data_IF_816691993687
#
_entry.id   IF_816691993687
#
_cell.length_a   1.000
_cell.length_b   1.000
_cell.length_c   1.000
_cell.angle_alpha   90.00
_cell.angle_beta   90.00
_cell.angle_gamma   90.00
#
_symmetry.space_group_name_H-M   'P 1'
#
loop_
_entity.id
_entity.type
_entity.pdbx_description
1 polymer ?
#
# COMPACT_ATOMS: atom_id res chain seq x y z
N UNK A 1 17.91 -30.03 41.73
CA UNK A 1 16.57 -30.39 41.33
C UNK A 1 15.50 -28.82 41.66
N UNK A 2 14.75 -28.26 41.12
CA UNK A 2 14.56 -28.35 39.62
C UNK A 2 14.96 -26.69 38.84
N UNK A 3 15.56 -25.99 38.20
CA UNK A 3 15.29 -24.33 37.88
C UNK A 3 13.65 -24.91 36.44
N UNK A 4 12.89 -24.25 36.82
CA UNK A 4 12.23 -24.10 35.88
C UNK A 4 12.09 -22.68 34.87
N UNK A 5 13.06 -22.95 33.38
CA UNK A 5 13.17 -22.02 32.48
C UNK A 5 11.72 -21.51 32.40
N UNK A 6 11.56 -20.24 32.11
CA UNK A 6 11.03 -19.35 31.42
C UNK A 6 11.04 -19.73 29.78
N UNK A 7 9.75 -20.21 29.13
CA UNK A 7 9.25 -20.89 27.77
C UNK A 7 9.46 -18.93 27.67
N UNK A 8 10.68 -18.39 26.21
CA UNK A 8 10.54 -17.55 25.62
C UNK A 8 9.16 -18.09 24.25
N UNK A 9 8.38 -17.48 24.24
CA UNK A 9 7.39 -17.53 23.10
C UNK A 9 8.06 -17.29 21.62
N UNK A 10 8.41 -18.59 21.34
CA UNK A 10 9.09 -18.00 19.62
C UNK A 10 7.77 -17.48 18.98
N UNK A 11 8.00 -16.16 18.49
CA UNK A 11 7.07 -15.48 17.83
C UNK A 11 7.59 -16.15 16.70
N UNK A 12 6.52 -16.92 16.10
CA UNK A 12 7.04 -18.02 14.09
C UNK A 12 6.76 -15.95 13.51
N UNK A 13 7.60 -15.50 13.46
CA UNK A 13 6.90 -14.36 11.93
C UNK A 13 7.32 -14.89 11.16
N UNK A 14 5.61 -14.66 10.40
CA UNK A 14 5.54 -15.42 8.96
C UNK A 14 6.82 -14.28 8.17
N UNK A 15 8.13 -14.85 7.22
CA UNK A 15 8.91 -14.65 6.27
C UNK A 15 7.20 -14.16 5.45
N UNK A 16 7.56 -12.59 5.27
CA UNK A 16 6.94 -12.13 3.86
C UNK A 16 7.53 -12.46 2.78
N UNK A 17 6.86 -12.46 1.68
CA UNK A 17 7.34 -12.18 0.55
C UNK A 17 7.67 -10.71 0.39
N UNK A 18 9.00 -10.47 0.03
CA UNK A 18 9.17 -9.02 -0.49
C UNK A 18 8.50 -8.45 -1.87
N UNK A 19 7.68 -7.60 -0.86
CA UNK A 19 7.01 -6.30 -1.69
C UNK A 19 7.49 -5.75 -3.01
N UNK A 20 7.42 -6.07 -4.25
CA UNK A 20 8.30 -5.95 -5.65
C UNK A 20 7.61 -4.30 -5.65
N UNK A 21 8.27 -3.41 -6.60
CA UNK A 21 7.73 -2.01 -7.29
C UNK A 21 7.06 -2.20 -8.72
N UNK A 22 6.40 -1.02 -8.56
CA UNK A 22 5.63 -0.96 -10.23
C UNK A 22 5.35 0.56 -10.35
N UNK A 23 4.96 1.19 -11.49
CA UNK A 23 3.96 2.16 -12.13
C UNK A 23 2.93 2.22 -12.70
N UNK A 24 2.13 3.27 -12.40
CA UNK A 24 0.74 3.16 -13.17
C UNK A 24 0.71 4.60 -13.76
N UNK A 25 -0.10 4.99 -14.86
CA UNK A 25 -0.46 5.73 -15.14
C UNK A 25 -2.16 6.36 -14.78
N UNK A 26 -2.64 5.13 -14.62
CA UNK A 26 -4.34 4.58 -14.22
C UNK A 26 -4.85 3.91 -15.52
N UNK A 27 -4.09 3.91 -16.72
CA UNK A 27 -4.07 2.97 -17.91
C UNK A 27 -3.07 1.58 -17.72
N UNK A 28 -2.18 2.34 -17.81
CA UNK A 28 -0.85 1.38 -18.57
C UNK A 28 0.00 0.77 -16.81
N UNK A 29 0.92 -0.32 -16.60
CA UNK A 29 1.43 -1.08 -16.01
C UNK A 29 2.56 -1.47 -16.32
N UNK A 30 3.76 -0.63 -15.37
CA UNK A 30 5.26 -1.12 -15.22
C UNK A 30 5.56 -2.05 -13.81
N UNK A 31 4.95 -3.03 -14.10
CA UNK A 31 5.51 -3.76 -12.71
C UNK A 31 6.93 -4.84 -12.56
N UNK A 32 7.80 -4.82 -11.61
CA UNK A 32 9.30 -5.35 -11.91
C UNK A 32 8.51 -6.42 -11.44
N UNK A 33 8.60 -7.60 -11.78
CA UNK A 33 8.45 -8.81 -11.18
C UNK A 33 9.55 -9.71 -10.77
N UNK A 34 10.59 -9.27 -11.37
CA UNK A 34 11.73 -10.39 -10.73
C UNK A 34 12.50 -9.42 -9.82
N UNK A 35 11.91 -8.34 -9.14
CA UNK A 35 12.28 -7.58 -7.89
C UNK A 35 13.78 -7.26 -7.98
N UNK A 36 14.08 -6.92 -9.25
CA UNK A 36 15.94 -6.74 -9.46
C UNK A 36 16.16 -4.62 -9.04
N UNK A 37 14.85 -4.29 -9.54
CA UNK A 37 14.96 -2.63 -9.74
C UNK A 37 15.08 -2.23 -11.07
N UNK A 38 14.87 -2.95 -11.61
CA UNK A 38 15.77 -2.28 -12.69
C UNK A 38 14.20 -2.65 -14.29
N UNK A 39 13.97 -1.65 -14.72
CA UNK A 39 13.02 -2.19 -16.25
C UNK A 39 13.44 -3.41 -17.07
N UNK A 40 12.99 -4.32 -17.49
CA UNK A 40 13.41 -5.60 -18.10
C UNK A 40 12.30 -5.89 -18.63
N UNK A 41 12.21 -5.95 -20.58
CA UNK A 41 11.55 -6.17 -21.20
C UNK A 41 10.83 -7.75 -21.56
N UNK A 42 11.98 -8.44 -20.62
CA UNK A 42 11.85 -9.99 -21.10
C UNK A 42 11.28 -10.42 -19.60
N UNK A 43 11.43 -9.99 -18.48
CA UNK A 43 11.02 -10.30 -16.93
C UNK A 43 10.12 -9.41 -16.74
N UNK A 44 9.72 -8.15 -16.47
CA UNK A 44 8.79 -7.04 -16.50
C UNK A 44 7.13 -7.59 -16.97
N UNK A 45 6.77 -6.94 -16.43
CA UNK A 45 5.64 -7.03 -16.97
C UNK A 45 5.07 -5.22 -17.23
N UNK A 46 4.66 -5.44 -18.66
CA UNK A 46 3.86 -4.28 -19.31
C UNK A 46 2.55 -4.57 -19.40
N UNK A 47 0.85 -4.04 -18.96
CA UNK A 47 -0.48 -4.23 -18.96
C UNK A 47 -0.75 -3.02 -19.20
N UNK A 48 -1.71 -3.40 -20.06
CA UNK A 48 -3.14 -2.46 -20.20
C UNK A 48 -4.46 -2.76 -19.13
N UNK A 49 -4.35 -1.92 -18.17
CA UNK A 49 -5.69 -2.38 -17.18
C UNK A 49 -5.84 -1.23 -16.62
N UNK A 50 -7.53 -0.65 -16.69
CA UNK A 50 -8.23 0.80 -16.49
C UNK A 50 -7.99 1.88 -17.55
N UNK A 51 -8.34 2.97 -16.77
CA UNK A 51 -8.72 4.04 -17.59
C UNK A 51 -7.66 5.38 -17.72
N UNK A 52 -6.93 5.85 -18.08
CA UNK A 52 -5.93 7.23 -18.10
C UNK A 52 -6.62 8.29 -17.23
N UNK A 53 -5.82 8.50 -16.37
CA UNK A 53 -6.31 9.60 -15.09
C UNK A 53 -7.18 8.99 -13.54
N UNK A 54 -7.25 7.45 -14.23
CA UNK A 54 -7.99 6.89 -12.94
C UNK A 54 -6.27 6.37 -12.09
N UNK A 55 -6.89 6.22 -10.54
CA UNK A 55 -5.61 5.97 -9.52
C UNK A 55 -5.49 4.17 -9.67
N UNK A 56 -4.16 4.03 -9.73
CA UNK A 56 -3.80 2.93 -9.78
C UNK A 56 -3.81 2.17 -7.98
N UNK A 57 -4.25 1.40 -7.66
CA UNK A 57 -4.43 0.62 -6.75
C UNK A 57 -3.85 -0.69 -6.10
N UNK A 58 -3.49 -1.32 -5.38
CA UNK A 58 -3.21 -2.79 -5.74
C UNK A 58 -3.42 -3.62 -4.12
N UNK A 59 -3.13 -4.89 -4.45
CA UNK A 59 -4.35 -5.62 -3.44
C UNK A 59 -4.51 -7.06 -3.57
N UNK A 60 -4.12 -8.17 -2.46
CA UNK A 60 -4.50 -9.50 -2.83
C UNK A 60 -6.09 -8.83 -2.55
N UNK A 61 -7.19 -9.36 -3.99
CA UNK A 61 -8.59 -9.09 -3.78
C UNK A 61 -9.20 -10.74 -3.85
N UNK A 62 -8.00 -11.55 -3.97
CA UNK A 62 -8.72 -12.76 -3.56
C UNK A 62 -8.40 -13.91 -2.54
N UNK A 63 -7.83 -13.17 -1.54
CA UNK A 63 -7.44 -13.91 -0.79
C UNK A 63 -5.86 -15.36 -0.91
N UNK A 64 -5.59 -14.93 -2.01
CA UNK A 64 -4.50 -15.84 -2.27
C UNK A 64 -3.03 -15.74 -2.26
N UNK A 65 -3.18 -14.77 -1.77
CA UNK A 65 -1.48 -14.19 -0.95
C UNK A 65 -0.56 -13.36 -2.46
N UNK A 66 -1.27 -13.17 -3.63
CA UNK A 66 -0.75 -12.85 -4.39
C UNK A 66 -1.26 -10.98 -4.22
N UNK A 67 -0.34 -9.94 -5.29
CA UNK A 67 -1.28 -8.98 -5.29
C UNK A 67 -1.57 -8.70 -6.93
N UNK A 68 -2.72 -8.26 -7.00
CA UNK A 68 -3.37 -8.10 -8.39
C UNK A 68 -3.49 -6.37 -8.41
N UNK A 69 -3.87 -6.36 -9.90
CA UNK A 69 -4.48 -4.51 -10.38
C UNK A 69 -5.37 -4.33 -10.13
N UNK A 70 -5.88 -2.94 -9.56
CA UNK A 70 -6.98 -2.58 -9.28
C UNK A 70 -6.61 -1.28 -9.70
N UNK A 71 -7.62 -0.28 -10.53
CA UNK A 71 -8.32 1.09 -10.23
C UNK A 71 -9.60 2.30 -10.05
N UNK A 72 -9.27 2.70 -9.83
CA UNK A 72 -10.10 3.30 -9.36
C UNK A 72 -10.54 5.07 -9.53
N UNK A 73 -11.28 6.14 -9.91
CA UNK A 73 -11.89 7.02 -9.81
C UNK A 73 -12.33 7.69 -8.67
N UNK A 74 -12.22 6.97 -7.42
CA UNK A 74 -12.38 7.36 -6.11
C UNK A 74 -13.95 7.31 -5.79
N UNK A 75 -14.61 6.57 -6.56
CA UNK A 75 -16.04 5.83 -6.85
C UNK A 75 -16.15 4.74 -7.67
N UNK A 76 -15.81 4.54 -8.33
CA UNK A 76 -16.15 3.05 -9.27
C UNK A 76 -14.73 2.46 -9.14
N UNK A 77 -14.68 1.20 -8.89
CA UNK A 77 -13.58 -0.08 -8.57
C UNK A 77 -13.80 -0.76 -9.41
N UNK A 78 -12.29 -1.43 -10.02
CA UNK A 78 -12.37 -2.58 -10.95
C UNK A 78 -11.15 -3.24 -10.36
N UNK A 79 -11.39 -4.63 -10.33
CA UNK A 79 -10.60 -5.41 -9.26
C UNK A 79 -10.20 -6.55 -10.11
N UNK A 80 -9.00 -6.54 -11.11
CA UNK A 80 -8.22 -7.88 -11.66
C UNK A 80 -8.70 -9.31 -11.04
N UNK A 81 -9.47 -9.85 -10.53
CA UNK A 81 -9.59 -11.22 -9.86
C UNK A 81 -9.09 -12.22 -9.71
N UNK A 82 -8.83 -12.58 -11.07
CA UNK A 82 -7.98 -13.81 -11.38
C UNK A 82 -6.46 -13.62 -11.73
N UNK A 83 -5.85 -12.14 -11.50
CA UNK A 83 -4.80 -11.93 -11.50
C UNK A 83 -3.69 -12.12 -13.02
N UNK A 84 -4.84 -11.85 -13.75
CA UNK A 84 -4.36 -12.32 -15.52
C UNK A 84 -4.07 -10.92 -16.18
N UNK A 85 -4.34 -9.83 -15.46
CA UNK A 85 -3.80 -8.60 -16.07
C UNK A 85 -4.68 -8.35 -17.36
N UNK A 86 -6.29 -8.32 -17.65
CA UNK A 86 -6.57 -7.97 -18.59
C UNK A 86 -8.41 -8.32 -18.03
N UNK A 87 -8.72 -7.33 -18.30
CA UNK A 87 -10.18 -6.82 -17.84
C UNK A 87 -11.26 -8.15 -18.47
N UNK A 88 -11.72 -8.77 -17.78
CA UNK A 88 -12.90 -9.49 -18.19
C UNK A 88 -13.90 -9.01 -17.24
N UNK A 89 -15.38 -8.91 -17.86
CA UNK A 89 -16.20 -8.44 -17.27
C UNK A 89 -16.99 -9.87 -16.64
N UNK A 90 -16.73 -10.87 -16.75
CA UNK A 90 -17.05 -12.02 -16.23
C UNK A 90 -16.66 -12.76 -15.00
N UNK A 91 -15.33 -12.40 -14.87
CA UNK A 91 -14.56 -13.02 -13.62
C UNK A 91 -14.47 -11.94 -12.88
N UNK A 92 -13.49 -10.51 -13.26
CA UNK A 92 -13.50 -9.22 -12.70
C UNK A 92 -14.74 -8.93 -12.07
N UNK A 93 -14.65 -7.92 -11.00
CA UNK A 93 -15.26 -7.43 -10.24
C UNK A 93 -15.39 -5.91 -10.40
N UNK A 94 -16.40 -4.90 -10.66
CA UNK A 94 -16.63 -4.00 -10.36
C UNK A 94 -17.76 -3.21 -9.28
N UNK A 95 -16.88 -2.25 -8.08
CA UNK A 95 -17.81 -1.96 -6.83
C UNK A 95 -17.93 -0.45 -7.33
N UNK A 96 -18.88 0.26 -6.56
CA UNK A 96 -19.30 1.27 -6.20
C UNK A 96 -18.65 1.76 -4.52
N UNK A 97 -17.71 2.65 -4.32
CA UNK A 97 -17.57 3.10 -3.03
C UNK A 97 -16.89 4.27 -3.09
N UNK A 98 -17.88 5.36 -2.46
CA UNK A 98 -16.67 6.43 -2.16
C UNK A 98 -17.28 7.77 -3.05
N UNK A 99 -16.74 8.54 -3.53
CA UNK A 99 -17.27 9.50 -4.79
C UNK A 99 -16.58 9.83 -5.61
N UNK A 100 -16.44 10.33 -7.08
CA UNK A 100 -15.47 10.70 -7.57
C UNK A 100 -14.66 11.48 -7.62
N UNK A 101 -13.22 11.61 -7.37
CA UNK A 101 -12.13 13.14 -6.81
C UNK A 101 -11.72 12.09 -5.83
N UNK A 102 -12.21 11.57 -5.05
CA UNK A 102 -11.59 11.16 -3.53
C UNK A 102 -10.60 10.26 -4.16
N UNK A 103 -9.75 9.94 -2.97
CA UNK A 103 -8.30 9.35 -3.14
C UNK A 103 -8.33 8.09 -2.97
N UNK A 104 -8.83 6.77 -3.37
CA UNK A 104 -8.45 5.40 -3.35
C UNK A 104 -7.36 5.30 -2.37
N UNK A 105 -7.51 4.38 -1.59
CA UNK A 105 -6.57 3.00 -0.81
C UNK A 105 -7.37 2.19 -0.68
N UNK A 106 -5.92 1.14 -0.17
CA UNK A 106 -6.01 -0.59 0.34
C UNK A 106 -5.39 -0.97 1.14
N UNK A 107 -5.94 -1.94 1.69
CA UNK A 107 -5.22 -2.80 3.23
C UNK A 107 -5.84 -3.51 3.60
N UNK A 108 -5.55 -4.36 4.28
CA UNK A 108 -5.98 -5.08 4.91
C UNK A 108 -6.43 -4.90 6.20
N UNK A 109 -7.72 -4.39 6.43
CA UNK A 109 -8.03 -3.22 7.84
C UNK A 109 -8.82 -4.08 8.91
N UNK A 110 -8.85 -5.39 8.53
CA UNK A 110 -10.28 -6.61 9.35
C UNK A 110 -8.86 -7.39 9.71
N UNK A 111 -7.92 -7.76 9.13
CA UNK A 111 -6.72 -8.55 9.16
C UNK A 111 -7.28 -10.22 9.08
N UNK A 112 -7.80 -10.18 7.87
CA UNK A 112 -8.83 -11.68 6.98
C UNK A 112 -7.60 -12.19 6.54
N UNK A 113 -6.43 -11.23 5.92
CA UNK A 113 -5.59 -11.62 5.03
C UNK A 113 -5.92 -11.51 3.32
N UNK A 114 -7.06 -10.43 3.16
CA UNK A 114 -7.77 -10.25 1.62
C UNK A 114 -7.31 -8.52 1.88
N UNK A 115 -6.92 -8.00 0.84
CA UNK A 115 -7.05 -6.63 1.01
C UNK A 115 -8.80 -6.04 0.60
N UNK A 116 -8.48 -5.17 1.68
CA UNK A 116 -10.07 -4.27 1.63
C UNK A 116 -9.85 -3.08 0.94
N UNK A 117 -10.88 -2.29 0.58
CA UNK A 117 -11.01 -0.75 -0.24
C UNK A 117 -11.42 0.48 1.21
N UNK A 118 -10.68 1.36 0.56
CA UNK A 118 -10.61 3.00 1.41
C UNK A 118 -11.37 4.31 0.07
N UNK A 119 -11.34 4.86 0.87
CA UNK A 119 -11.19 6.28 0.11
C UNK A 119 -11.28 7.63 1.25
N UNK A 120 -10.64 8.60 0.82
CA UNK A 120 -10.40 9.56 1.22
C UNK A 120 -10.32 10.82 0.73
N UNK A 121 -11.00 11.70 1.11
CA UNK A 121 -11.51 13.43 0.72
C UNK A 121 -11.59 14.04 1.97
N UNK A 122 -10.02 14.71 1.64
CA UNK A 122 -9.57 15.92 2.01
C UNK A 122 -8.43 15.25 3.46
N UNK A 123 -9.10 15.19 4.57
CA UNK A 123 -8.78 14.23 5.61
C UNK A 123 -9.64 13.21 6.35
N UNK A 124 -11.01 13.36 5.54
CA UNK A 124 -11.55 12.33 5.88
C UNK A 124 -11.64 10.92 5.66
N UNK A 125 -11.46 10.10 6.37
CA UNK A 125 -11.66 8.69 5.65
C UNK A 125 -12.49 7.83 5.65
N UNK A 126 -12.82 7.16 4.96
CA UNK A 126 -14.01 6.24 4.75
C UNK A 126 -13.40 4.71 4.57
N UNK A 127 -13.52 3.48 5.33
CA UNK A 127 -12.71 2.31 5.07
C UNK A 127 -14.35 1.68 5.28
N UNK A 128 -14.18 0.55 4.01
CA UNK A 128 -14.72 -0.90 4.20
C UNK A 128 -14.37 -1.66 5.05
N UNK A 129 -14.94 -1.89 5.79
CA UNK A 129 -14.20 -3.10 7.00
C UNK A 129 -15.30 -4.21 7.16
N UNK A 130 -15.74 -4.54 6.19
CA UNK A 130 -16.34 -6.01 6.17
C UNK A 130 -15.77 -6.81 5.10
N UNK A 131 -14.91 -6.01 3.71
CA UNK A 131 -14.42 -6.54 2.58
C UNK A 131 -15.61 -6.51 1.51
N UNK A 132 -16.85 -6.24 1.49
CA UNK A 132 -17.80 -6.53 0.59
C UNK A 132 -17.93 -4.98 -0.48
N UNK A 133 -17.18 -4.48 -0.26
CA UNK A 133 -16.88 -3.44 -1.47
C UNK A 133 -18.10 -2.22 -1.87
N UNK A 134 -19.07 -2.11 -0.58
CA UNK A 134 -19.78 -1.09 -0.36
C UNK A 134 -20.30 -0.86 0.93
N UNK A 135 -20.55 0.71 0.94
CA UNK A 135 -20.54 1.54 1.79
C UNK A 135 -21.73 1.06 3.10
N UNK A 136 -21.24 0.45 3.83
CA UNK A 136 -22.49 -0.11 5.37
C UNK A 136 -22.35 0.81 6.36
N UNK A 137 -23.18 1.41 7.00
CA UNK A 137 -22.83 2.76 7.56
C UNK A 137 -22.60 2.31 9.34
N UNK A 138 -23.11 1.01 9.24
CA UNK A 138 -23.26 -0.37 10.54
C UNK A 138 -21.58 -0.84 10.91
N UNK A 139 -21.11 -1.38 9.72
CA UNK A 139 -19.94 -1.63 9.95
C UNK A 139 -18.82 -1.32 9.54
N UNK A 140 -18.72 -0.46 8.80
CA UNK A 140 -17.52 1.11 7.98
C UNK A 140 -17.24 2.12 8.82
N UNK A 141 -16.20 2.19 8.98
CA UNK A 141 -15.50 3.34 9.56
C UNK A 141 -15.06 4.67 8.90
N UNK A 142 -15.85 5.86 9.39
CA UNK A 142 -15.26 7.29 9.18
C UNK A 142 -14.92 7.81 10.12
N UNK A 143 -13.66 8.39 9.79
CA UNK A 143 -13.15 9.53 11.15
C UNK A 143 -12.04 10.59 10.08
N UNK A 144 -11.30 11.42 10.74
CA UNK A 144 -10.69 12.24 10.34
C UNK A 144 -8.88 11.79 11.11
N UNK A 145 -7.95 11.39 9.67
CA UNK A 145 -6.61 11.61 9.69
C UNK A 145 -6.28 12.33 8.56
N UNK A 146 -5.09 13.46 8.38
CA UNK A 146 -5.03 13.97 7.78
C UNK A 146 -4.38 15.52 7.41
N UNK A 147 -3.38 15.97 7.00
CA UNK A 147 -3.32 17.23 6.81
C UNK A 147 -3.97 17.75 4.67
N UNK A 148 -4.11 18.94 4.66
CA UNK A 148 -4.81 19.49 3.43
C UNK A 148 -3.20 19.21 2.23
N UNK A 149 -3.57 18.38 1.41
CA UNK A 149 -2.22 18.35 0.43
C UNK A 149 -1.64 16.83 0.85
N UNK A 150 -1.95 16.38 1.68
CA UNK A 150 -1.14 15.59 2.01
C UNK A 150 -1.46 14.17 1.72
N UNK A 151 -1.17 13.08 0.71
CA UNK A 151 -1.66 12.03 0.34
C UNK A 151 -1.62 10.82 1.38
N UNK A 152 -2.76 9.87 1.65
CA UNK A 152 -2.81 8.84 2.64
C UNK A 152 -1.85 7.64 1.59
N UNK A 153 -1.74 6.85 2.89
CA UNK A 153 -0.88 5.86 2.55
C UNK A 153 -1.46 4.29 3.69
N UNK A 154 -1.02 3.72 3.20
CA UNK A 154 -1.16 2.02 3.89
C UNK A 154 -0.60 1.10 4.07
N UNK A 155 -0.40 0.43 5.52
CA UNK A 155 0.62 -0.88 5.53
C UNK A 155 0.62 -1.16 7.53
N UNK A 156 0.96 -2.46 6.88
CA UNK A 156 1.14 -3.02 8.50
C UNK A 156 2.17 -2.30 9.33
N UNK A 157 2.16 -1.34 9.71
CA UNK A 157 3.20 -0.65 10.41
C UNK A 157 3.70 -1.57 11.97
N UNK A 158 2.84 -2.46 12.63
CA UNK A 158 3.52 -2.74 13.49
C UNK A 158 3.36 -4.41 13.71
N UNK A 159 3.64 -5.05 12.53
CA UNK A 159 3.30 -6.27 12.27
C UNK A 159 2.72 -7.00 12.84
N UNK A 160 0.92 -7.17 13.14
CA UNK A 160 -0.40 -7.22 14.03
C UNK A 160 -0.36 -8.37 12.36
N UNK A 161 -0.61 -8.14 11.48
CA UNK A 161 -1.02 -8.47 10.25
C UNK A 161 -2.18 -7.79 9.35
N UNK A 162 -2.74 -6.39 10.17
CA UNK A 162 -3.85 -5.79 9.73
C UNK A 162 -2.77 -4.24 8.98
N UNK A 163 -3.44 -3.70 8.37
CA UNK A 163 -3.16 -2.68 7.82
C UNK A 163 -3.43 -1.38 8.20
N UNK A 164 -2.61 -0.58 9.10
CA UNK A 164 -3.09 1.20 9.18
C UNK A 164 -3.02 1.42 8.47
N UNK A 165 -3.56 3.06 8.53
CA UNK A 165 -3.24 4.15 7.97
C UNK A 165 -1.92 5.31 8.61
N UNK A 166 -1.75 5.93 7.17
CA UNK A 166 -0.73 7.10 7.84
C UNK A 166 -0.89 7.91 6.24
N UNK A 167 -0.26 9.41 6.73
CA UNK A 167 -0.39 10.47 5.63
C UNK A 167 1.01 11.03 5.43
N UNK A 168 1.21 11.28 3.82
CA UNK A 168 2.71 11.74 3.92
C UNK A 168 2.45 13.57 2.81
N UNK A 169 3.23 14.26 2.69
CA UNK A 169 3.52 15.16 2.00
C UNK A 169 4.76 14.81 1.04
N UNK A 170 5.29 13.84 1.17
CA UNK A 170 6.80 13.46 0.71
C UNK A 170 7.93 13.25 1.12
N UNK A 171 7.79 14.04 2.49
CA UNK A 171 8.97 14.56 3.82
C UNK A 171 8.87 13.88 4.66
N UNK A 172 7.47 14.49 5.38
CA UNK A 172 7.34 14.15 6.76
C UNK A 172 6.20 12.54 6.99
N UNK A 173 6.07 12.23 7.36
CA UNK A 173 5.29 11.27 7.73
C UNK A 173 4.44 11.00 8.92
N UNK A 174 2.83 10.97 9.17
CA UNK A 174 2.39 10.54 10.27
C UNK A 174 2.35 9.20 9.87
N UNK A 175 2.29 8.42 10.88
CA UNK A 175 1.81 6.51 10.57
C UNK A 175 1.18 6.58 12.45
N UNK A 176 -0.80 6.26 12.03
CA UNK A 176 -1.05 5.52 13.35
C UNK A 176 -0.78 4.19 13.53
N UNK A 177 0.38 3.92 14.34
CA UNK A 177 0.92 2.59 14.41
C UNK A 177 -0.25 1.78 15.44
N UNK A 178 -1.05 2.18 16.64
CA UNK A 178 -1.47 1.80 16.93
C UNK A 178 -3.22 0.90 16.57
N UNK A 179 -3.56 1.42 15.10
CA UNK A 179 -4.45 1.03 14.37
C UNK A 179 -5.74 2.13 14.70
N UNK A 180 -5.94 2.99 15.97
CA UNK A 180 -7.24 3.24 16.64
C UNK A 180 -7.70 4.61 15.55
N UNK A 181 -7.19 5.28 14.49
CA UNK A 181 -7.64 5.98 13.54
C UNK A 181 -7.52 7.50 14.43
N UNK A 182 -6.54 8.08 15.61
CA UNK A 182 -6.56 8.90 16.45
C UNK A 182 -4.85 9.30 16.37
N UNK A 183 -4.32 10.75 15.72
CA UNK A 183 -3.19 10.63 16.01
C UNK A 183 -3.36 11.06 17.06
N UNK A 184 -1.92 10.49 17.42
CA UNK A 184 -1.72 10.33 19.39
C UNK A 184 -0.02 10.48 19.23
N UNK A 185 1.01 11.70 19.39
CA UNK A 185 2.21 11.72 18.97
C UNK A 185 3.08 10.95 20.39
N UNK A 186 2.22 10.02 21.06
CA UNK A 186 3.30 9.14 22.33
C UNK A 186 2.55 7.61 21.80
N UNK A 187 1.81 7.21 20.75
CA UNK A 187 1.55 6.12 20.42
C UNK A 187 2.08 5.93 18.98
N UNK A 188 1.82 6.80 17.98
CA UNK A 188 2.27 7.23 16.82
C UNK A 188 3.42 7.64 16.14
N UNK A 189 4.04 7.37 14.96
CA UNK A 189 5.00 7.82 14.41
C UNK A 189 5.11 8.59 13.55
N UNK A 190 5.85 9.75 13.64
CA UNK A 190 6.41 10.84 13.21
C UNK A 190 7.81 10.72 12.46
N UNK A 191 8.01 11.22 11.32
CA UNK A 191 9.62 10.85 10.42
C UNK A 191 10.01 11.98 9.13
N UNK A 192 10.83 12.07 9.30
CA UNK A 192 11.41 12.74 8.01
C UNK A 192 12.05 11.88 7.08
N UNK A 193 11.62 11.34 6.05
CA UNK A 193 12.76 10.40 5.08
C UNK A 193 11.35 11.44 3.53
N UNK A 194 12.36 11.44 2.46
CA UNK A 194 12.27 12.18 1.41
C UNK A 194 12.17 13.37 1.10
N UNK A 195 11.73 14.07 0.38
CA UNK A 195 11.30 16.05 0.13
C UNK A 195 10.13 16.28 -0.06
N UNK A 196 9.36 17.65 0.20
CA UNK A 196 7.99 17.27 -0.07
C UNK A 196 7.91 17.82 -1.60
N UNK A 197 6.73 16.94 -1.59
CA UNK A 197 6.27 16.93 -3.40
C UNK A 197 6.59 15.40 -3.77
N UNK A 198 7.14 15.05 -3.31
CA UNK A 198 7.89 13.29 -3.59
C UNK A 198 6.50 12.95 -3.43
N UNK A 199 6.47 11.46 -4.19
CA UNK A 199 5.41 10.86 -4.24
C UNK A 199 5.58 9.56 -3.54
N UNK A 200 4.93 9.59 -1.92
CA UNK A 200 5.08 8.38 -0.80
C UNK A 200 4.47 7.13 -1.10
N UNK A 201 4.87 5.61 -0.85
CA UNK A 201 4.27 4.73 -1.40
C UNK A 201 5.11 3.50 0.11
N UNK A 202 4.45 2.76 0.09
CA UNK A 202 4.54 1.94 1.28
C UNK A 202 4.66 0.20 0.81
N UNK A 203 5.90 -0.83 1.54
CA UNK A 203 5.71 -2.01 1.37
C UNK A 203 6.84 -2.55 2.27
N UNK A 204 6.55 -3.75 1.73
CA UNK A 204 7.84 -4.99 3.07
C UNK A 204 8.97 -5.12 1.90
N UNK A 205 9.70 -4.55 1.89
CA UNK A 205 10.76 -3.87 1.35
C UNK A 205 12.03 -5.14 1.59
N UNK A 206 12.06 -5.67 3.10
CA UNK A 206 12.84 -6.55 3.87
C UNK A 206 12.44 -8.16 4.15
N UNK A 207 11.36 -8.19 3.85
CA UNK A 207 10.48 -9.41 3.45
C UNK A 207 10.28 -9.79 5.38
N UNK A 208 10.11 -8.70 6.57
CA UNK A 208 9.93 -9.12 7.32
C UNK A 208 8.74 -9.37 8.27
N UNK A 209 7.84 -8.60 7.03
CA UNK A 209 6.32 -9.08 7.57
C UNK A 209 5.48 -7.56 8.25
N UNK A 210 6.94 -6.33 8.31
CA UNK A 210 6.20 -4.90 8.69
C UNK A 210 6.44 -4.22 7.60
N UNK A 211 5.40 -3.16 7.15
CA UNK A 211 5.56 -2.20 5.91
C UNK A 211 6.59 -1.22 6.64
N UNK A 212 7.37 -0.76 5.00
CA UNK A 212 8.45 -0.01 5.26
C UNK A 212 7.95 0.93 4.11
N UNK A 213 8.34 2.56 4.37
CA UNK A 213 7.69 3.88 3.93
C UNK A 213 8.64 3.85 2.69
N UNK A 214 8.42 4.39 1.78
CA UNK A 214 9.47 4.79 0.40
C UNK A 214 8.60 6.47 -0.47
N UNK A 215 9.72 6.69 -1.02
CA UNK A 215 9.31 7.72 -1.84
C UNK A 215 9.78 8.01 -3.31
N UNK A 216 8.77 8.36 -4.48
CA UNK A 216 9.74 8.45 -5.40
C UNK A 216 9.51 9.99 -5.96
N UNK A 217 10.62 10.54 -6.68
CA UNK A 217 10.59 11.74 -6.88
C UNK A 217 11.01 11.57 -8.93
N UNK A 218 9.93 11.87 -9.63
CA UNK A 218 9.81 11.52 -11.06
C UNK A 218 10.07 10.12 -10.81
N UNK A 219 11.26 9.28 -11.31
CA UNK A 219 11.58 7.96 -11.61
C UNK A 219 12.64 7.46 -10.95
N UNK A 220 12.45 8.24 -10.01
CA UNK A 220 14.14 7.88 -9.11
C UNK A 220 13.57 7.79 -7.77
N UNK A 221 13.81 6.19 -7.28
CA UNK A 221 13.30 5.54 -5.99
C UNK A 221 13.82 5.61 -4.69
N UNK A 222 13.56 5.64 -3.19
CA UNK A 222 14.02 5.71 -2.28
C UNK A 222 13.20 4.69 -1.63
N UNK A 223 13.90 3.43 -0.86
CA UNK A 223 13.30 3.01 0.04
C UNK A 223 13.90 2.60 1.09
N UNK A 224 13.35 2.87 2.02
CA UNK A 224 13.72 2.72 3.68
C UNK A 224 13.84 1.26 3.85
N UNK A 225 14.82 0.76 3.57
CA UNK A 225 15.55 -0.94 4.14
C UNK A 225 14.93 -1.16 5.25
N UNK A 226 15.74 -0.55 6.19
CA UNK A 226 15.50 -1.23 7.75
C UNK A 226 14.33 -0.67 8.45
N UNK A 227 13.62 0.00 7.77
CA UNK A 227 12.18 0.38 8.64
C UNK A 227 12.42 1.34 9.82
N UNK A 228 13.82 1.91 9.94
CA UNK A 228 14.19 2.77 10.85
C UNK A 228 13.21 4.44 10.46
N UNK A 229 12.43 4.40 9.55
CA UNK A 229 11.94 5.82 8.96
C UNK A 229 13.27 6.93 8.69
N UNK A 230 14.34 6.59 8.41
CA UNK A 230 15.18 7.55 8.52
C UNK A 230 16.01 7.66 7.16
N UNK A 231 16.40 8.21 6.45
CA UNK A 231 17.28 7.86 5.36
C UNK A 231 19.08 7.56 5.48
N UNK A 232 19.36 6.14 5.43
CA UNK A 232 20.47 6.07 5.85
C UNK A 232 21.40 5.47 4.22
N UNK A 233 22.11 6.11 3.75
CA UNK A 233 22.49 5.89 2.37
C UNK A 233 23.47 4.98 2.46
N UNK A 234 23.55 3.75 3.42
CA UNK A 234 24.62 2.79 3.46
C UNK A 234 23.55 1.30 3.72
N UNK A 235 22.02 1.64 3.83
CA UNK A 235 21.45 0.73 3.92
C UNK A 235 20.02 0.61 3.09
N UNK A 236 19.38 1.97 3.28
CA UNK A 236 18.38 2.09 1.97
C UNK A 236 18.41 1.73 0.57
N UNK A 237 17.48 2.01 -0.59
CA UNK A 237 18.08 1.67 -1.52
C UNK A 237 18.10 3.16 -2.55
N UNK A 238 18.55 3.07 -3.70
CA UNK A 238 17.69 4.06 -4.16
C UNK A 238 18.41 3.58 -5.94
N UNK A 239 17.51 3.96 -7.00
CA UNK A 239 17.82 3.20 -7.89
C UNK A 239 16.76 4.05 -8.90
N UNK A 240 16.68 3.77 -10.41
CA UNK A 240 15.75 4.31 -11.19
C UNK A 240 15.09 3.24 -11.88
N UNK A 241 13.20 3.30 -12.22
CA UNK A 241 12.39 2.41 -12.50
C UNK A 241 11.21 3.52 -13.26
N UNK A 242 11.04 3.08 -14.07
CA UNK A 242 9.93 3.37 -14.32
C UNK A 242 9.91 5.09 -15.42
N UNK A 243 8.79 5.97 -15.44
CA UNK A 243 8.36 7.24 -15.95
C UNK A 243 8.16 8.23 -14.69
N UNK A 244 8.83 9.34 -15.28
CA UNK A 244 8.56 10.61 -14.47
C UNK A 244 7.00 11.03 -13.89
N UNK A 245 5.87 10.57 -14.66
CA UNK A 245 4.37 11.37 -14.77
C UNK A 245 3.63 10.22 -14.33
N UNK A 246 3.89 9.25 -13.51
CA UNK A 246 3.41 8.18 -12.94
C UNK A 246 3.24 7.78 -11.72
N UNK A 247 2.22 7.37 -11.39
CA UNK A 247 1.93 6.74 -9.23
C UNK A 247 2.98 5.89 -9.37
N UNK A 248 3.64 5.25 -8.08
CA UNK A 248 3.83 4.32 -7.88
C UNK A 248 2.96 3.39 -7.16
N UNK A 249 3.40 1.95 -7.40
CA UNK A 249 2.49 1.16 -6.40
C UNK A 249 3.65 -0.21 -5.57
N UNK A 250 3.09 -1.05 -5.10
CA UNK A 250 3.64 -2.39 -4.75
C UNK A 250 2.92 -3.16 -4.57
N UNK A 251 3.48 -4.53 -4.08
CA UNK A 251 3.03 -5.69 -3.69
C UNK A 251 3.91 -6.66 -4.90
N UNK A 252 3.14 -8.01 -4.08
CA UNK A 252 3.46 -9.49 -4.09
C UNK A 252 3.45 -9.91 -5.86
N UNK A 253 3.90 -9.38 -6.39
CA UNK A 253 3.67 -9.73 -7.71
C UNK A 253 4.22 -10.77 -8.32
N UNK A 254 3.45 -11.96 -9.28
CA UNK A 254 3.74 -13.12 -9.81
C UNK A 254 4.28 -13.06 -11.45
#
# INVERSE_FOLDING_TARGET
MESGSLTNGFRITRSGTQSKIGMSDGKTWHLDLNGNNVWDSSSDLSAIFGSAGWKAVSGDWNGDGITELGISDGKTWYFDLDGNNVWDPSIDKTSIFGLTGWFPVSGDWDGDGTTDIGVVNGDTWYLDLNGNAVWDASTDKTFKFGASGWKPVAGDWNGDGKSEIGISDGKTWYLDLNGNNIWEPSLDASSVFGLTGWLPFTGDWNSDGITEIGVVNGNTWYLDMDGNNVWDASIDKTFIYGTSDWYPVSGNWV
#
